data_IF_151436533223
#
_entry.id   IF_151436533223
#
_cell.length_a   1.000
_cell.length_b   1.000
_cell.length_c   1.000
_cell.angle_alpha   90.00
_cell.angle_beta   90.00
_cell.angle_gamma   90.00
#
_symmetry.space_group_name_H-M   'P 1'
#
loop_
_entity.id
_entity.type
_entity.pdbx_description
1 polymer ?
#
# COMPACT_ATOMS: atom_id res chain seq x y z
N UNK A 1 31.44 -27.58 -21.41
CA UNK A 1 30.45 -27.31 -20.76
C UNK A 1 30.23 -25.78 -20.27
N UNK A 2 29.23 -25.22 -20.59
CA UNK A 2 29.41 -23.96 -20.21
C UNK A 2 28.43 -23.62 -18.83
N UNK A 3 29.29 -23.14 -17.74
CA UNK A 3 28.41 -23.06 -16.09
C UNK A 3 27.50 -22.10 -16.53
N UNK A 4 26.18 -22.51 -16.55
CA UNK A 4 24.85 -21.90 -17.10
C UNK A 4 24.87 -21.07 -15.01
N UNK A 5 25.25 -20.33 -15.28
CA UNK A 5 25.16 -19.34 -14.11
C UNK A 5 23.81 -19.48 -13.31
N UNK A 6 23.59 -20.30 -11.93
CA UNK A 6 22.27 -19.96 -11.84
C UNK A 6 22.02 -19.07 -10.83
N UNK A 7 21.37 -18.03 -11.33
CA UNK A 7 20.81 -16.78 -10.78
C UNK A 7 19.28 -16.99 -10.00
N UNK A 8 19.57 -16.85 -8.75
CA UNK A 8 18.14 -16.68 -7.98
C UNK A 8 17.28 -15.50 -7.67
N UNK A 9 18.69 -13.97 -7.53
CA UNK A 9 18.08 -12.89 -7.71
C UNK A 9 18.73 -12.13 -8.59
N UNK A 10 18.18 -10.87 -8.58
CA UNK A 10 18.26 -9.96 -10.29
C UNK A 10 17.66 -8.21 -9.46
N UNK A 11 18.73 -7.65 -9.10
CA UNK A 11 18.35 -6.32 -9.09
C UNK A 11 18.77 -5.71 -9.83
N UNK A 12 18.02 -4.17 -10.77
CA UNK A 12 18.07 -3.58 -11.64
C UNK A 12 17.52 -2.32 -11.39
N UNK A 13 18.43 -1.32 -10.59
CA UNK A 13 17.78 -0.03 -9.79
C UNK A 13 18.35 1.21 -11.14
N UNK A 14 17.38 1.69 -11.67
CA UNK A 14 17.82 2.84 -12.32
C UNK A 14 18.64 2.47 -13.54
N UNK A 15 17.87 1.81 -14.18
CA UNK A 15 18.61 0.94 -15.55
C UNK A 15 18.00 1.50 -16.94
N UNK A 16 18.67 2.38 -17.48
CA UNK A 16 17.14 2.65 -18.59
C UNK A 16 18.16 2.12 -20.19
N UNK A 17 18.91 0.71 -19.48
CA UNK A 17 18.61 0.07 -20.81
C UNK A 17 18.28 -1.25 -20.34
N UNK A 18 17.58 -1.30 -19.37
CA UNK A 18 17.26 -2.09 -19.13
C UNK A 18 15.11 -2.12 -19.77
N UNK A 19 15.36 -2.96 -20.84
CA UNK A 19 13.50 -2.85 -21.32
C UNK A 19 13.01 -4.34 -21.29
N UNK A 20 11.90 -4.34 -21.91
CA UNK A 20 11.35 -5.27 -21.94
C UNK A 20 11.98 -6.28 -23.04
N UNK A 21 12.20 -5.82 -24.05
CA UNK A 21 13.32 -6.96 -25.01
C UNK A 21 14.05 -7.25 -24.52
N UNK A 22 14.89 -6.65 -23.66
CA UNK A 22 16.61 -7.01 -22.68
C UNK A 22 16.10 -8.48 -21.94
N UNK A 23 14.96 -7.63 -21.19
CA UNK A 23 14.55 -9.09 -20.27
C UNK A 23 13.97 -10.24 -21.06
N UNK A 24 13.31 -9.96 -22.45
CA UNK A 24 12.91 -11.18 -22.62
C UNK A 24 13.94 -11.86 -23.79
N UNK A 25 15.11 -11.55 -23.82
CA UNK A 25 16.11 -11.88 -24.82
C UNK A 25 17.25 -12.42 -23.87
N UNK A 26 17.71 -12.21 -22.21
CA UNK A 26 19.02 -12.34 -21.29
C UNK A 26 18.25 -13.08 -20.33
N UNK A 27 17.09 -13.43 -19.76
CA UNK A 27 16.61 -13.50 -18.64
C UNK A 27 15.74 -14.86 -18.40
N UNK A 28 14.55 -14.90 -19.45
CA UNK A 28 13.97 -15.95 -19.96
C UNK A 28 14.54 -17.31 -19.74
N UNK A 29 15.91 -17.37 -20.17
CA UNK A 29 16.68 -18.64 -19.58
C UNK A 29 17.00 -18.78 -18.33
N UNK A 30 16.63 -18.07 -17.24
CA UNK A 30 16.89 -18.36 -15.77
C UNK A 30 16.19 -19.05 -14.80
N UNK A 31 15.26 -20.24 -15.21
CA UNK A 31 14.08 -20.61 -14.40
C UNK A 31 14.28 -20.46 -12.50
N UNK A 32 15.26 -19.97 -12.48
CA UNK A 32 15.52 -20.05 -10.72
C UNK A 32 15.45 -18.77 -9.90
N UNK A 33 15.09 -17.78 -10.71
CA UNK A 33 15.23 -16.54 -10.30
C UNK A 33 13.72 -16.48 -9.40
N UNK A 34 13.90 -16.16 -7.91
CA UNK A 34 12.97 -15.86 -7.57
C UNK A 34 12.71 -14.79 -6.35
N UNK A 35 13.65 -13.18 -6.70
CA UNK A 35 13.59 -12.10 -6.56
C UNK A 35 13.98 -11.10 -7.94
N UNK A 36 13.14 -10.32 -7.84
CA UNK A 36 13.84 -9.25 -9.34
C UNK A 36 12.99 -7.88 -9.02
N UNK A 37 13.74 -7.25 -8.34
CA UNK A 37 13.81 -5.70 -8.20
C UNK A 37 14.05 -5.02 -9.59
N UNK A 38 13.11 -4.23 -10.17
CA UNK A 38 13.43 -3.30 -11.49
C UNK A 38 12.86 -1.93 -11.13
N UNK A 39 12.76 -1.54 -10.14
CA UNK A 39 12.69 -0.30 -9.63
C UNK A 39 13.52 1.00 -10.83
N UNK A 40 12.48 2.11 -10.89
CA UNK A 40 13.59 3.12 -11.79
C UNK A 40 13.64 2.87 -13.26
N UNK A 41 13.41 1.41 -13.66
CA UNK A 41 13.49 0.83 -14.88
C UNK A 41 12.54 1.87 -16.23
N UNK A 42 12.98 1.39 -17.39
CA UNK A 42 12.05 1.80 -18.51
C UNK A 42 11.41 0.01 -19.14
N UNK A 43 10.31 0.10 -18.24
CA UNK A 43 9.37 -0.63 -18.13
C UNK A 43 8.14 -0.54 -18.11
N UNK A 44 7.31 -1.77 -19.12
CA UNK A 44 5.49 -1.59 -18.93
C UNK A 44 5.12 -2.77 -18.35
N UNK A 45 4.09 -3.05 -18.45
CA UNK A 45 2.66 -4.01 -17.86
C UNK A 45 3.16 -5.22 -18.30
N UNK A 46 3.59 -5.13 -20.05
CA UNK A 46 4.38 -6.48 -20.56
C UNK A 46 5.17 -7.15 -20.17
N UNK A 47 6.10 -6.40 -18.81
CA UNK A 47 7.42 -6.94 -17.93
C UNK A 47 6.07 -7.55 -17.46
N UNK A 48 5.42 -7.63 -16.60
CA UNK A 48 5.01 -8.10 -15.58
C UNK A 48 4.09 -9.37 -16.00
N UNK A 49 3.67 -9.35 -17.45
CA UNK A 49 3.21 -10.07 -17.72
C UNK A 49 4.45 -11.72 -18.20
N UNK A 50 5.29 -11.05 -18.44
CA UNK A 50 6.58 -11.87 -19.01
C UNK A 50 7.40 -12.58 -17.71
N UNK A 51 7.11 -11.62 -16.41
CA UNK A 51 7.92 -12.38 -15.90
C UNK A 51 6.96 -13.32 -14.93
N UNK A 52 5.77 -13.12 -14.73
CA UNK A 52 4.83 -14.24 -14.03
C UNK A 52 4.54 -14.85 -14.81
N UNK A 53 4.98 -15.27 -16.59
CA UNK A 53 4.68 -16.37 -16.93
C UNK A 53 6.14 -17.37 -17.36
N UNK A 54 7.06 -16.85 -17.11
CA UNK A 54 8.52 -17.69 -17.19
C UNK A 54 9.16 -17.58 -15.95
N UNK A 55 8.73 -17.22 -15.08
CA UNK A 55 9.58 -17.29 -13.65
C UNK A 55 8.60 -17.84 -12.80
N UNK A 56 8.19 -19.31 -12.77
CA UNK A 56 7.44 -20.26 -12.02
C UNK A 56 7.95 -20.45 -10.52
N UNK A 57 8.74 -19.64 -10.14
CA UNK A 57 9.56 -19.56 -8.77
C UNK A 57 9.73 -18.18 -8.25
N UNK A 58 9.05 -17.16 -9.17
CA UNK A 58 9.32 -15.57 -8.62
C UNK A 58 8.19 -15.70 -7.56
N UNK A 59 9.09 -15.26 -6.60
CA UNK A 59 8.19 -14.84 -5.07
C UNK A 59 8.28 -13.64 -4.73
N UNK A 60 9.20 -12.46 -5.12
CA UNK A 60 9.29 -11.40 -4.77
C UNK A 60 9.32 -10.46 -6.44
N UNK A 61 8.75 -9.21 -6.41
CA UNK A 61 8.63 -8.57 -7.49
C UNK A 61 8.42 -7.10 -7.08
N UNK A 62 10.01 -6.12 -7.66
CA UNK A 62 9.71 -4.43 -7.12
C UNK A 62 9.55 -4.49 -8.70
N UNK A 63 8.89 -3.19 -8.76
CA UNK A 63 8.29 -2.32 -10.03
C UNK A 63 8.07 -0.73 -9.50
N UNK A 64 8.39 -0.11 -10.10
CA UNK A 64 8.13 1.24 -10.23
C UNK A 64 9.15 2.93 -10.46
N UNK A 65 8.26 3.42 -9.62
CA UNK A 65 9.46 4.55 -10.34
C UNK A 65 9.08 5.49 -8.71
N UNK A 66 10.44 5.56 -7.96
CA UNK A 66 10.85 5.34 -6.59
C UNK A 66 11.23 6.79 -6.38
N UNK A 67 11.95 7.56 -7.04
CA UNK A 67 12.31 9.06 -7.51
C UNK A 67 11.30 9.80 -7.25
N UNK A 68 11.24 10.90 -7.07
CA UNK A 68 10.14 11.89 -6.81
C UNK A 68 10.05 12.46 -8.27
N UNK A 69 9.23 11.94 -9.09
CA UNK A 69 8.99 12.81 -10.48
C UNK A 69 8.11 14.54 -10.59
N UNK A 70 8.68 15.24 -9.39
CA UNK A 70 8.56 16.65 -9.38
C UNK A 70 8.86 17.38 -10.99
N UNK A 71 9.51 16.65 -11.65
CA UNK A 71 10.26 16.71 -13.16
C UNK A 71 9.34 16.19 -14.06
N UNK A 72 8.00 17.00 -14.19
CA UNK A 72 6.76 16.27 -15.14
C UNK A 72 6.88 16.57 -16.53
N UNK A 73 8.03 17.25 -16.40
CA UNK A 73 8.55 17.68 -18.32
C UNK A 73 9.20 16.37 -18.68
N UNK A 74 9.64 15.74 -17.68
CA UNK A 74 10.39 13.90 -18.62
C UNK A 74 9.37 13.43 -18.90
N UNK A 75 9.53 12.35 -20.14
CA UNK A 75 8.37 11.65 -21.00
C UNK A 75 8.87 10.46 -19.77
N UNK A 76 7.83 10.64 -19.04
CA UNK A 76 7.55 9.27 -18.24
C UNK A 76 7.02 8.23 -19.00
N UNK A 77 7.48 6.93 -19.59
CA UNK A 77 6.85 6.10 -20.01
C UNK A 77 6.10 5.82 -19.03
N UNK A 78 4.40 5.19 -20.25
CA UNK A 78 3.63 5.19 -19.42
C UNK A 78 3.54 3.48 -19.08
N UNK A 79 3.66 3.16 -17.76
CA UNK A 79 3.77 1.96 -17.53
C UNK A 79 2.28 0.84 -18.56
N UNK A 80 1.12 1.38 -18.14
CA UNK A 80 -0.12 0.78 -18.82
C UNK A 80 -0.24 0.86 -20.18
N UNK A 81 0.94 0.86 -20.92
CA UNK A 81 0.44 1.15 -22.15
C UNK A 81 -0.66 0.45 -23.10
N UNK A 82 -1.76 1.24 -23.51
CA UNK A 82 -3.10 0.29 -24.29
C UNK A 82 -2.34 -1.27 -25.01
N UNK A 83 -1.30 -0.83 -26.08
CA UNK A 83 -1.24 -1.80 -26.91
C UNK A 83 -0.03 -3.24 -26.76
N UNK A 84 0.07 -3.10 -25.20
CA UNK A 84 0.80 -4.22 -24.62
C UNK A 84 -0.59 -4.43 -23.52
N UNK A 85 -1.55 -4.34 -23.21
CA UNK A 85 -2.58 -5.66 -22.52
C UNK A 85 -3.25 -6.33 -23.18
N UNK A 86 -2.95 -7.65 -22.88
CA UNK A 86 -3.62 -9.02 -22.94
C UNK A 86 -4.59 -9.03 -22.24
N UNK A 87 -5.67 -8.85 -22.46
CA UNK A 87 -6.94 -8.88 -21.59
C UNK A 87 -6.91 -10.17 -21.35
N UNK A 88 -6.50 -11.42 -21.75
CA UNK A 88 -6.68 -13.05 -21.13
C UNK A 88 -5.40 -13.42 -20.22
N UNK A 89 -4.26 -11.98 -20.55
CA UNK A 89 -3.60 -12.48 -19.44
C UNK A 89 -4.30 -12.36 -17.95
N UNK A 90 -3.90 -13.14 -17.01
CA UNK A 90 -4.23 -13.22 -15.75
C UNK A 90 -3.01 -14.02 -14.83
N UNK A 91 -2.33 -13.44 -13.95
CA UNK A 91 -1.12 -14.28 -12.76
C UNK A 91 -1.93 -15.63 -12.44
N UNK A 92 -1.98 -16.63 -13.37
CA UNK A 92 -2.67 -17.84 -12.98
C UNK A 92 -1.25 -18.62 -12.35
N UNK A 93 -1.70 -19.05 -11.22
CA UNK A 93 -0.54 -20.21 -10.14
C UNK A 93 0.61 -19.23 -9.74
N UNK A 94 0.73 -17.89 -10.07
CA UNK A 94 1.73 -17.06 -9.34
C UNK A 94 2.23 -17.73 -7.80
N UNK A 95 3.73 -17.70 -7.67
CA UNK A 95 4.36 -17.96 -6.45
C UNK A 95 4.63 -16.67 -5.57
N UNK A 96 4.03 -15.75 -5.98
CA UNK A 96 4.27 -14.30 -5.52
C UNK A 96 3.70 -13.96 -4.30
N UNK A 97 4.81 -13.96 -3.41
CA UNK A 97 4.76 -13.52 -1.76
C UNK A 97 4.16 -12.15 -1.50
N UNK A 98 5.57 -10.94 -2.23
CA UNK A 98 5.84 -9.85 -2.34
C UNK A 98 5.77 -9.23 -3.39
N UNK A 99 5.03 -8.10 -3.89
CA UNK A 99 4.60 -7.37 -4.83
C UNK A 99 4.80 -5.51 -4.24
N UNK A 100 5.73 -4.62 -4.38
CA UNK A 100 5.77 -3.77 -4.81
C UNK A 100 5.60 -3.09 -6.21
N UNK A 101 4.26 -2.05 -6.26
CA UNK A 101 4.31 -1.31 -7.45
C UNK A 101 3.77 -0.10 -7.00
N UNK A 102 5.61 0.90 -6.93
CA UNK A 102 5.39 1.90 -6.51
C UNK A 102 5.78 2.93 -7.84
N UNK A 103 4.53 4.30 -7.53
CA UNK A 103 5.01 5.25 -8.30
C UNK A 103 4.53 4.94 -9.88
N UNK A 104 3.64 4.18 -10.11
CA UNK A 104 3.15 3.64 -11.37
C UNK A 104 2.23 4.42 -11.65
N UNK A 105 2.40 5.08 -13.40
CA UNK A 105 1.72 6.16 -14.18
C UNK A 105 0.38 5.11 -15.24
N UNK A 106 0.05 6.02 -14.82
CA UNK A 106 -1.45 5.76 -16.04
C UNK A 106 -1.71 7.29 -16.74
N UNK A 107 -1.57 7.49 -18.14
CA UNK A 107 -1.73 8.47 -18.96
C UNK A 107 -3.68 8.33 -19.46
N UNK A 108 -3.56 7.32 -19.35
CA UNK A 108 -5.32 7.08 -19.41
C UNK A 108 -6.10 6.70 -18.69
N UNK A 109 -6.74 7.65 -18.36
CA UNK A 109 -8.38 7.42 -17.30
C UNK A 109 -9.46 6.18 -17.79
N UNK A 110 -8.50 4.78 -17.86
CA UNK A 110 -9.12 3.55 -18.49
C UNK A 110 -9.25 2.72 -17.35
N UNK A 111 -10.59 3.08 -17.19
CA UNK A 111 -11.33 1.93 -15.85
C UNK A 111 -11.26 0.20 -16.34
N UNK A 112 -10.53 0.21 -17.58
CA UNK A 112 -10.31 -1.29 -17.92
C UNK A 112 -9.08 -1.54 -17.77
N UNK A 113 -8.26 -0.62 -17.52
CA UNK A 113 -6.65 -1.27 -17.19
C UNK A 113 -6.56 -1.51 -15.81
N UNK A 114 -7.41 -0.59 -14.56
CA UNK A 114 -7.06 -1.09 -13.56
C UNK A 114 -8.73 -1.98 -13.32
N UNK A 115 -9.32 -2.56 -14.02
CA UNK A 115 -9.88 -4.11 -14.17
C UNK A 115 -9.47 -5.06 -13.98
N UNK A 116 -8.59 -4.78 -15.32
CA UNK A 116 -7.58 -6.27 -15.96
C UNK A 116 -6.49 -5.95 -14.82
N UNK A 117 -5.74 -5.18 -14.20
CA UNK A 117 -4.86 -5.41 -13.18
C UNK A 117 -5.36 -6.09 -11.73
N UNK A 118 -6.51 -5.70 -11.91
CA UNK A 118 -6.73 -6.30 -10.46
C UNK A 118 -7.82 -7.17 -10.52
N UNK A 119 -7.92 -7.72 -11.80
CA UNK A 119 -8.29 -9.41 -12.43
C UNK A 119 -6.99 -10.04 -12.40
N UNK A 120 -5.94 -10.04 -12.66
CA UNK A 120 -4.51 -10.23 -12.61
C UNK A 120 -4.15 -10.72 -11.22
N UNK A 121 -4.10 -9.38 -10.37
CA UNK A 121 -3.30 -10.05 -8.80
C UNK A 121 -4.95 -10.35 -7.70
N UNK A 122 -6.58 -10.15 -8.19
CA UNK A 122 -7.25 -11.40 -7.60
C UNK A 122 -7.18 -13.02 -7.76
N UNK A 123 -6.36 -13.26 -8.76
CA UNK A 123 -5.90 -14.34 -9.04
C UNK A 123 -4.85 -14.76 -8.67
N UNK A 124 -3.79 -14.26 -7.67
CA UNK A 124 -2.59 -14.37 -6.99
C UNK A 124 -3.00 -14.02 -5.69
N UNK A 125 -3.91 -13.89 -5.17
CA UNK A 125 -4.13 -13.17 -3.65
C UNK A 125 -4.40 -14.38 -2.70
N UNK A 126 -4.31 -15.30 -3.01
CA UNK A 126 -3.91 -16.38 -2.05
C UNK A 126 -2.56 -16.70 -1.70
N UNK A 127 -1.61 -16.02 -2.04
CA UNK A 127 0.13 -15.97 -1.44
C UNK A 127 0.50 -14.76 -1.11
N UNK A 128 0.26 -13.45 -1.68
CA UNK A 128 0.36 -12.05 -1.57
C UNK A 128 0.58 -12.41 0.03
N UNK A 129 1.44 -11.63 0.61
CA UNK A 129 1.84 -11.36 2.07
C UNK A 129 1.92 -9.95 1.81
N UNK A 130 2.96 -9.17 1.33
CA UNK A 130 3.00 -7.93 1.22
C UNK A 130 2.61 -7.68 -0.49
N UNK A 131 1.88 -6.01 -0.46
CA UNK A 131 1.49 -5.38 -0.89
C UNK A 131 1.68 -4.24 -0.71
N UNK A 132 2.80 -3.63 -1.60
CA UNK A 132 3.45 -2.06 -1.65
C UNK A 132 2.11 -1.66 -2.68
N UNK A 133 1.68 -0.16 -2.91
CA UNK A 133 1.08 0.36 -3.79
C UNK A 133 1.06 2.10 -3.69
N UNK A 134 2.38 2.03 -3.38
CA UNK A 134 3.17 3.77 -2.85
C UNK A 134 2.73 4.53 -3.85
N UNK A 135 2.57 5.91 -3.82
CA UNK A 135 2.79 7.20 -5.07
C UNK A 135 2.13 7.11 -5.81
N UNK A 136 1.03 5.76 -6.37
CA UNK A 136 0.02 5.40 -7.62
C UNK A 136 -0.38 6.83 -7.58
N UNK A 137 -0.53 7.88 -7.79
CA UNK A 137 -1.31 8.63 -7.69
C UNK A 137 -2.70 9.04 -8.76
N UNK A 138 -2.90 7.89 -9.44
CA UNK A 138 -3.95 7.53 -10.88
C UNK A 138 -4.59 6.90 -9.91
N UNK A 139 -4.68 6.40 -9.01
CA UNK A 139 -5.48 4.67 -8.52
C UNK A 139 -6.85 5.44 -7.73
N UNK A 140 -8.03 4.91 -8.69
CA UNK A 140 -9.07 5.65 -8.34
C UNK A 140 -10.05 4.88 -7.42
N UNK A 141 -9.30 3.24 -7.38
CA UNK A 141 -10.20 2.61 -6.31
C UNK A 141 -9.53 1.32 -5.63
N UNK A 142 -9.58 1.09 -4.69
CA UNK A 142 -8.96 0.41 -3.56
C UNK A 142 -9.98 -0.66 -3.40
N UNK A 143 -10.97 -0.97 -3.42
CA UNK A 143 -11.94 -1.90 -2.87
C UNK A 143 -11.87 -3.14 -3.23
N UNK A 144 -11.11 -3.26 -4.38
CA UNK A 144 -9.90 -4.73 -4.73
C UNK A 144 -9.78 -5.31 -3.64
N UNK A 145 -8.84 -4.42 -2.74
CA UNK A 145 -7.90 -5.02 -1.57
C UNK A 145 -8.34 -6.12 -0.90
N UNK A 146 -9.95 -6.09 -0.84
CA UNK A 146 -10.70 -6.89 0.30
C UNK A 146 -9.73 -8.34 -0.18
N UNK A 147 -9.59 -8.94 -1.38
CA UNK A 147 -9.14 -10.37 -2.00
C UNK A 147 -8.22 -10.63 -1.62
N UNK A 148 -7.48 -9.87 -0.94
CA UNK A 148 -5.64 -10.24 -0.54
C UNK A 148 -5.73 -10.89 1.25
N UNK A 149 -7.00 -11.89 1.62
CA UNK A 149 -7.35 -12.28 2.67
C UNK A 149 -6.05 -12.62 3.83
N UNK A 150 -5.03 -12.71 3.45
CA UNK A 150 -3.76 -13.26 4.19
C UNK A 150 -3.06 -12.23 4.40
N UNK A 151 -2.76 -10.91 3.41
CA UNK A 151 -1.96 -9.89 3.73
C UNK A 151 -1.45 -9.35 4.84
N UNK A 152 -0.46 -9.26 5.20
CA UNK A 152 0.49 -8.95 6.55
C UNK A 152 0.58 -7.81 6.49
N UNK A 153 1.23 -7.01 5.08
CA UNK A 153 1.90 -5.45 5.11
C UNK A 153 1.08 -4.87 3.51
N UNK A 154 0.61 -3.67 4.23
CA UNK A 154 -0.15 -3.13 3.09
C UNK A 154 0.24 -1.85 3.27
N UNK A 155 1.18 -1.24 1.83
CA UNK A 155 1.53 0.07 1.93
C UNK A 155 0.67 1.14 1.31
N UNK A 156 0.15 2.15 1.33
CA UNK A 156 -0.63 3.00 0.84
C UNK A 156 0.61 4.20 0.92
N UNK A 157 1.43 4.90 1.06
CA UNK A 157 2.19 5.82 1.23
C UNK A 157 1.97 6.77 -0.24
N UNK A 158 1.44 7.61 0.41
CA UNK A 158 1.39 9.12 -0.80
C UNK A 158 0.12 8.47 -1.80
N UNK A 159 -0.85 7.76 -1.48
CA UNK A 159 -2.13 7.49 -2.18
C UNK A 159 -3.33 8.56 -1.63
N UNK A 160 -3.85 9.42 -2.20
CA UNK A 160 -5.26 10.24 -1.68
C UNK A 160 -5.75 9.24 -0.69
N UNK A 161 -5.87 10.25 0.11
CA UNK A 161 -6.83 10.31 1.06
C UNK A 161 -8.82 9.92 0.81
N UNK A 162 -9.27 10.68 -0.28
CA UNK A 162 -10.38 10.14 -0.65
C UNK A 162 -10.11 8.58 -1.44
N UNK A 163 -9.30 8.45 -2.15
CA UNK A 163 -9.10 7.19 -3.10
C UNK A 163 -9.42 5.74 -1.23
N UNK A 164 -8.67 6.24 -0.25
CA UNK A 164 -8.70 5.36 0.63
C UNK A 164 -9.87 5.07 1.65
N UNK A 165 -10.71 6.62 1.70
CA UNK A 165 -11.59 6.54 2.41
C UNK A 165 -12.87 5.47 1.77
N UNK A 166 -12.75 5.78 0.31
CA UNK A 166 -13.68 4.34 -0.61
C UNK A 166 -13.64 3.05 -0.12
N UNK A 167 -12.39 2.80 -0.03
CA UNK A 167 -11.61 1.64 0.35
C UNK A 167 -11.40 0.74 2.01
N UNK A 168 -11.89 1.90 2.52
CA UNK A 168 -11.72 1.55 4.16
C UNK A 168 -12.97 0.16 4.58
N UNK A 169 -13.80 0.06 3.89
CA UNK A 169 -14.14 -1.23 4.15
C UNK A 169 -13.87 -2.63 3.38
N UNK A 170 -13.46 -2.35 2.80
CA UNK A 170 -12.46 -3.23 2.17
C UNK A 170 -11.09 -4.07 2.61
N UNK A 171 -10.35 -2.48 3.67
CA UNK A 171 -9.25 -3.10 4.07
C UNK A 171 -9.85 -3.42 5.30
N UNK A 172 -10.83 -3.25 6.16
CA UNK A 172 -11.53 -3.68 7.19
C UNK A 172 -11.56 -4.94 7.44
N UNK A 173 -11.73 -5.74 6.03
CA UNK A 173 -11.88 -7.22 5.91
C UNK A 173 -10.77 -7.79 6.25
N UNK A 174 -9.28 -6.96 6.30
CA UNK A 174 -7.93 -7.92 5.88
C UNK A 174 -7.44 -8.64 7.51
N UNK A 175 -8.16 -9.27 8.15
CA UNK A 175 -8.06 -9.40 9.55
C UNK A 175 -6.33 -10.18 9.94
N UNK A 176 -5.86 -10.99 8.81
CA UNK A 176 -4.40 -10.65 8.49
C UNK A 176 -2.97 -9.56 8.75
N UNK A 177 -3.65 -8.82 8.89
CA UNK A 177 -3.34 -7.20 8.48
C UNK A 177 -2.44 -6.97 9.80
N UNK A 178 -1.09 -6.99 9.84
CA UNK A 178 -0.12 -6.71 10.72
C UNK A 178 0.66 -4.96 10.65
N UNK A 179 0.70 -4.55 9.47
CA UNK A 179 1.73 -3.49 9.47
C UNK A 179 0.31 -3.01 7.99
N UNK A 180 -0.10 -1.46 8.32
CA UNK A 180 -0.33 -0.43 7.45
C UNK A 180 -0.19 0.76 6.88
N UNK A 181 -0.03 1.28 6.06
CA UNK A 181 0.87 2.92 6.23
C UNK A 181 -0.53 3.19 5.44
N UNK A 182 -0.79 4.03 5.65
CA UNK A 182 -1.39 5.39 4.79
C UNK A 182 -1.21 6.68 5.21
N UNK A 183 0.39 7.14 5.33
CA UNK A 183 1.05 8.22 5.58
C UNK A 183 0.81 8.44 4.13
N UNK A 184 0.65 9.86 3.88
CA UNK A 184 0.61 11.09 2.88
C UNK A 184 1.59 12.08 2.85
N UNK A 185 2.43 12.64 1.79
CA UNK A 185 3.10 13.82 1.66
C UNK A 185 1.83 14.92 1.56
N UNK A 186 2.05 15.77 2.46
CA UNK A 186 1.14 17.22 2.64
C UNK A 186 1.34 17.81 1.67
N UNK A 187 0.80 18.29 0.85
CA UNK A 187 0.94 19.18 -1.06
C UNK A 187 0.38 20.37 -0.42
N UNK A 188 1.45 21.69 0.06
CA UNK A 188 0.86 22.95 0.18
C UNK A 188 -0.68 23.46 -0.70
N UNK A 189 -0.71 22.92 -1.39
CA UNK A 189 -1.95 23.38 -2.63
C UNK A 189 -3.14 22.64 -2.29
N UNK A 190 -2.80 21.28 -1.82
CA UNK A 190 -4.39 20.98 -1.59
C UNK A 190 -4.74 19.87 -0.74
N UNK A 191 -4.97 20.35 0.57
CA UNK A 191 -5.78 19.20 1.94
C UNK A 191 -6.23 18.04 1.20
N UNK A 192 -5.46 17.08 0.61
CA UNK A 192 -6.24 16.08 0.67
C UNK A 192 -6.73 15.34 2.04
N UNK A 193 -7.54 15.37 2.69
CA UNK A 193 -7.99 15.13 4.15
C UNK A 193 -9.45 14.04 4.24
N UNK A 194 -9.47 12.82 5.46
CA UNK A 194 -10.07 12.12 5.42
C UNK A 194 -11.41 13.27 6.08
N UNK A 195 -12.60 12.71 5.75
CA UNK A 195 -14.03 13.56 5.69
C UNK A 195 -14.47 12.80 7.16
N UNK A 196 -15.02 11.84 7.60
CA UNK A 196 -14.54 11.27 9.16
C UNK A 196 -13.10 10.73 9.68
N UNK A 197 -12.09 11.79 10.33
CA UNK A 197 -11.05 11.26 10.68
C UNK A 197 -10.72 10.22 11.75
N UNK A 198 -11.63 10.63 12.85
CA UNK A 198 -11.65 9.75 14.02
C UNK A 198 -12.77 8.41 13.54
N UNK A 199 -13.73 8.50 12.67
CA UNK A 199 -14.37 7.44 12.79
C UNK A 199 -13.62 6.42 11.83
N UNK A 200 -12.96 7.21 10.79
CA UNK A 200 -12.23 6.29 10.02
C UNK A 200 -11.23 5.57 10.62
N UNK A 201 -10.42 5.91 11.50
CA UNK A 201 -9.00 5.42 12.36
C UNK A 201 -9.63 4.48 13.06
N UNK A 202 -10.82 4.58 14.18
CA UNK A 202 -11.59 3.77 15.05
C UNK A 202 -11.89 2.52 14.32
N UNK A 203 -12.80 2.58 12.92
CA UNK A 203 -13.31 1.45 11.87
C UNK A 203 -12.19 0.69 11.68
N UNK A 204 -10.84 1.38 11.17
CA UNK A 204 -9.70 0.44 10.91
C UNK A 204 -9.43 -0.01 12.37
N UNK A 205 -9.04 0.19 13.62
CA UNK A 205 -8.53 -0.32 14.61
C UNK A 205 -9.00 -1.20 14.91
N UNK A 206 -10.94 -1.34 15.31
CA UNK A 206 -11.64 -2.05 15.27
C UNK A 206 -11.55 -2.79 14.68
N UNK A 207 -10.90 -3.41 13.17
CA UNK A 207 -11.89 -4.06 12.43
C UNK A 207 -10.31 -5.02 12.29
N UNK A 208 -8.80 -4.62 12.67
CA UNK A 208 -7.84 -4.91 12.66
C UNK A 208 -7.29 -5.30 13.37
N UNK A 209 -7.88 -6.87 13.57
CA UNK A 209 -7.38 -7.35 15.27
C UNK A 209 -5.55 -7.40 15.68
N UNK A 210 -4.95 -7.65 14.63
CA UNK A 210 -3.37 -8.60 14.18
C UNK A 210 -2.61 -6.99 14.03
N UNK A 211 -3.07 -5.72 14.09
CA UNK A 211 -2.67 -4.70 13.62
C UNK A 211 -1.06 -4.37 14.73
N UNK A 212 -0.56 -4.27 14.39
CA UNK A 212 0.64 -3.97 15.29
C UNK A 212 1.79 -2.72 14.39
N UNK A 213 2.05 -2.26 13.56
CA UNK A 213 2.47 -1.52 13.09
C UNK A 213 1.08 -0.14 12.36
N UNK A 214 1.57 1.03 12.56
CA UNK A 214 -0.02 1.83 11.73
C UNK A 214 1.25 2.94 11.01
N UNK A 215 1.15 3.60 10.16
CA UNK A 215 1.25 4.95 9.58
C UNK A 215 0.63 5.39 9.05
N UNK A 216 0.41 6.85 10.00
CA UNK A 216 -0.35 7.69 9.49
C UNK A 216 0.10 9.08 9.34
N UNK A 217 1.06 9.14 9.28
CA UNK A 217 2.06 10.49 9.33
C UNK A 217 1.57 11.49 7.84
N UNK A 218 1.42 12.37 8.35
CA UNK A 218 0.93 13.49 6.87
C UNK A 218 -1.01 13.17 6.86
N UNK A 219 -1.58 12.55 7.45
CA UNK A 219 -2.99 12.88 7.36
C UNK A 219 -3.58 13.43 8.43
N UNK A 220 -4.84 13.52 8.03
CA UNK A 220 -5.55 14.10 9.75
C UNK A 220 -6.19 13.02 10.87
N UNK A 221 -5.98 11.95 10.44
CA UNK A 221 -6.63 11.01 10.89
C UNK A 221 -5.88 10.89 12.48
N UNK A 222 -4.94 11.43 12.65
CA UNK A 222 -4.76 11.52 14.43
C UNK A 222 -5.85 12.95 15.17
N UNK A 223 -6.61 13.63 14.41
CA UNK A 223 -7.26 14.21 15.01
C UNK A 223 -6.96 15.13 15.40
N UNK A 224 -7.86 16.52 16.41
CA UNK A 224 -7.02 16.92 17.26
C UNK A 224 -6.26 16.65 18.28
N UNK A 225 -5.48 17.63 18.67
CA UNK A 225 -4.57 17.04 19.95
C UNK A 225 -5.36 17.09 21.20
N UNK A 226 -6.39 18.22 21.21
CA UNK A 226 -7.18 18.25 22.39
C UNK A 226 -8.59 18.10 22.55
N UNK A 227 -9.74 16.52 23.18
CA UNK A 227 -10.48 16.59 22.83
C UNK A 227 -11.02 15.87 24.77
N UNK A 228 -12.05 15.57 24.61
CA UNK A 228 -12.45 15.05 25.80
C UNK A 228 -12.96 13.44 25.65
N UNK A 229 -12.47 12.25 26.33
CA UNK A 229 -12.20 11.02 25.47
C UNK A 229 -13.46 10.46 26.06
N UNK A 230 -14.10 10.83 27.21
CA UNK A 230 -15.40 9.93 27.19
C UNK A 230 -16.28 10.56 26.38
N UNK A 231 -16.53 12.00 25.70
CA UNK A 231 -17.20 12.21 24.64
C UNK A 231 -16.60 11.83 23.28
N UNK A 232 -15.32 11.58 23.37
CA UNK A 232 -15.05 10.75 21.33
C UNK A 232 -15.33 9.97 21.75
N UNK A 233 -15.58 9.02 22.52
CA UNK A 233 -15.53 7.53 22.72
C UNK A 233 -17.08 7.01 22.61
N UNK A 234 -18.16 8.42 23.30
CA UNK A 234 -19.74 7.71 23.05
C UNK A 234 -19.69 8.39 21.70
N UNK A 235 -19.23 9.26 20.88
CA UNK A 235 -19.27 9.34 19.40
C UNK A 235 -19.00 8.04 18.73
N UNK A 236 -18.30 7.83 19.03
CA UNK A 236 -16.96 6.80 18.06
C UNK A 236 -18.60 5.71 18.60
N UNK A 237 -18.59 5.02 19.51
CA UNK A 237 -19.66 4.14 20.14
C UNK A 237 -20.68 3.95 19.13
N UNK A 238 -21.68 5.57 19.18
CA UNK A 238 -22.52 5.76 18.59
C UNK A 238 -22.44 5.45 17.02
N UNK A 239 -21.18 5.86 16.44
CA UNK A 239 -21.05 5.95 15.08
C UNK A 239 -20.80 4.25 14.46
N UNK A 240 -20.42 3.55 15.42
CA UNK A 240 -19.93 2.46 14.91
C UNK A 240 -20.54 0.79 15.82
N UNK A 241 -21.82 1.73 15.72
CA UNK A 241 -23.25 0.69 16.18
C UNK A 241 -22.04 -0.25 17.61
N UNK A 242 -21.14 0.36 18.71
CA UNK A 242 -20.90 -0.39 19.46
C UNK A 242 -21.68 -0.47 20.48
N UNK A 243 -21.55 -2.17 21.25
CA UNK A 243 -22.33 -1.73 22.38
C UNK A 243 -21.72 -1.10 24.01
N UNK A 244 -22.61 -0.42 24.38
CA UNK A 244 -22.56 0.14 25.47
C UNK A 244 -21.33 -0.42 26.36
N UNK A 245 -21.69 -1.52 26.49
CA UNK A 245 -20.88 -2.16 27.98
C UNK A 245 -19.58 -2.84 27.48
N UNK A 246 -18.96 -2.59 26.41
CA UNK A 246 -18.14 -2.95 25.75
C UNK A 246 -16.21 -2.05 26.23
N UNK A 247 -15.44 -2.47 26.95
CA UNK A 247 -14.86 -1.60 27.96
C UNK A 247 -13.36 -1.48 27.01
N UNK A 248 -12.84 -0.69 26.75
CA UNK A 248 -11.51 -0.43 26.02
C UNK A 248 -10.33 0.01 27.77
N UNK A 249 -9.42 -0.09 27.45
CA UNK A 249 -8.26 -0.10 28.55
C UNK A 249 -7.28 0.51 27.97
N UNK A 250 -6.74 1.17 26.45
CA UNK A 250 -5.71 1.47 26.30
C UNK A 250 -6.26 3.31 26.06
N UNK A 251 -5.23 3.36 26.79
CA UNK A 251 -5.71 4.99 26.48
C UNK A 251 -4.59 5.51 25.86
N UNK A 252 -5.21 6.92 25.09
CA UNK A 252 -4.64 7.56 23.94
C UNK A 252 -5.47 8.84 23.79
N UNK A 253 -4.33 9.49 23.69
CA UNK A 253 -4.11 10.98 22.92
C UNK A 253 -4.63 11.43 21.36
N UNK A 254 -5.14 10.12 20.53
CA UNK A 254 -5.45 10.14 19.22
C UNK A 254 -7.06 9.11 19.79
N UNK A 255 -8.26 9.80 19.09
CA UNK A 255 -9.47 9.70 19.46
C UNK A 255 -10.04 8.31 18.70
N UNK A 256 -9.33 7.91 17.86
CA UNK A 256 -9.60 6.83 17.05
C UNK A 256 -8.93 5.55 17.16
N UNK A 257 -7.60 5.90 18.06
CA UNK A 257 -6.94 5.19 18.57
C UNK A 257 -7.42 4.41 20.04
N UNK A 258 -8.87 5.03 20.79
CA UNK A 258 -9.41 4.63 21.82
C UNK A 258 -9.60 3.02 21.97
N UNK A 259 -10.40 2.85 20.51
CA UNK A 259 -10.71 1.57 20.54
C UNK A 259 -9.85 -0.25 20.46
N UNK A 260 -8.11 0.31 20.67
CA UNK A 260 -6.93 -0.22 20.72
C UNK A 260 -7.11 -1.30 21.77
N UNK A 261 -7.49 -2.56 21.02
CA UNK A 261 -6.79 -3.84 22.77
C UNK A 261 -5.50 -3.89 23.12
N UNK A 262 -4.64 -3.39 22.28
CA UNK A 262 -2.96 -3.91 22.97
C UNK A 262 -2.27 -3.02 22.11
N UNK A 263 -1.32 -2.24 22.69
CA UNK A 263 -0.46 -1.63 22.09
C UNK A 263 0.29 -1.62 20.99
N UNK A 264 0.55 -1.28 19.75
CA UNK A 264 1.59 -0.77 18.53
C UNK A 264 2.78 -1.19 18.95
N UNK A 265 3.29 -2.22 17.62
CA UNK A 265 4.81 -1.94 18.02
C UNK A 265 5.39 -0.37 17.25
N UNK A 266 4.78 -0.17 16.25
CA UNK A 266 5.02 1.22 15.98
C UNK A 266 4.08 1.92 15.37
N UNK A 267 3.61 3.08 16.25
CA UNK A 267 2.93 4.37 15.46
C UNK A 267 3.81 5.63 14.39
N UNK A 268 3.40 5.90 13.35
CA UNK A 268 3.76 6.71 12.54
C UNK A 268 3.20 7.77 12.56
N UNK A 269 3.76 9.54 13.36
CA UNK A 269 2.64 10.73 13.24
C UNK A 269 3.47 11.84 12.55
N UNK A 270 4.49 11.67 11.83
CA UNK A 270 5.25 12.86 11.29
C UNK A 270 4.57 13.81 10.58
N UNK A 271 4.97 15.28 10.47
CA UNK A 271 3.64 15.57 9.94
C UNK A 271 2.17 15.98 10.43
N UNK A 272 1.95 15.41 10.96
CA UNK A 272 0.20 14.98 11.45
C UNK A 272 0.00 16.89 11.56
N UNK A 273 -1.34 16.90 11.27
CA UNK A 273 -2.00 18.81 11.07
C UNK A 273 -1.70 19.04 12.68
N UNK A 274 -1.77 18.59 13.86
CA UNK A 274 -1.57 19.40 14.82
C UNK A 274 -0.29 18.26 15.83
N UNK A 275 0.86 19.18 15.85
CA UNK A 275 2.08 19.36 16.61
C UNK A 275 1.77 18.06 17.37
N UNK A 276 2.18 16.75 16.28
CA UNK A 276 2.26 15.42 17.14
C UNK A 276 3.13 15.43 18.41
N UNK A 277 4.35 16.03 18.38
CA UNK A 277 5.37 15.95 19.60
C UNK A 277 4.57 16.29 21.08
N UNK A 278 3.49 17.38 20.78
CA UNK A 278 2.84 17.77 22.12
C UNK A 278 2.00 16.16 22.66
N UNK A 279 1.52 15.45 21.96
CA UNK A 279 0.89 14.32 22.29
C UNK A 279 1.54 13.15 23.22
N UNK A 280 0.57 12.78 24.30
CA UNK A 280 0.37 12.25 25.62
C UNK A 280 0.17 10.95 25.25
N UNK A 281 0.71 10.09 25.76
CA UNK A 281 -0.19 9.03 26.23
C UNK A 281 -0.35 8.19 24.69
N UNK A 282 0.43 8.18 23.72
CA UNK A 282 0.57 7.25 22.45
C UNK A 282 1.00 5.55 22.60
N UNK A 283 -0.52 5.05 21.85
CA UNK A 283 -0.24 3.27 22.42
C UNK A 283 0.47 2.72 21.63
N UNK A 284 1.72 2.98 21.64
CA UNK A 284 2.69 2.51 20.73
C UNK A 284 4.49 2.16 21.40
N UNK A 285 5.00 1.29 21.38
CA UNK A 285 6.38 0.92 21.53
C UNK A 285 7.33 1.81 21.16
N UNK A 286 7.34 1.88 19.91
CA UNK A 286 7.79 3.34 18.89
C UNK A 286 7.13 4.19 18.39
N UNK A 287 7.27 5.50 18.64
CA UNK A 287 6.77 6.39 17.76
C UNK A 287 8.17 7.18 17.00
N UNK A 288 7.30 7.47 15.26
CA UNK A 288 7.96 8.53 14.60
C UNK A 288 7.20 9.84 14.51
N UNK A 289 7.99 10.95 14.57
CA UNK A 289 7.38 11.93 15.25
C UNK A 289 8.37 13.32 15.20
N UNK A 290 7.53 14.24 14.64
CA UNK A 290 8.42 15.77 14.49
C UNK A 290 9.04 16.50 15.98
N UNK A 291 10.41 16.30 16.31
CA UNK A 291 10.53 16.97 17.24
C UNK A 291 10.02 18.60 17.52
#
# INVERSE_FOLDING_TARGET
SEVLIQLSELDFHSCSFITNQSISKYLLSHELIEIIDLRNCKITYKIFQLLTKYFPRLTTLYIGQTEDVSDRNSNVDEFFLKIYFDPKYYLKKSKLKYLSLEGIYTTTNNELIEELFHNSLTQSSEQIRFLDLSRNSSLNNLTYIDCFKHIHSLILYDILPDTIELAIDSICTLKALVLLDLSFTRRVHEPHNYSKPTITLAKLIRSLPKLLSLDISGTNLAGAFSFNSNEELAYIKKELSIDEHETFTIRSSIAGLLLLKHELDFLGLFDVEERGSARQWLPAKKVNINK
#
